data_IF_560007752157
#
_entry.id   IF_560007752157
#
_cell.length_a   1.000
_cell.length_b   1.000
_cell.length_c   1.000
_cell.angle_alpha   90.00
_cell.angle_beta   90.00
_cell.angle_gamma   90.00
#
_symmetry.space_group_name_H-M   'P 1'
#
loop_
_entity.id
_entity.type
_entity.pdbx_description
1 polymer ?
#
# COMPACT_ATOMS: atom_id res chain seq x y z
N UNK A 1 -13.40 6.23 -25.50
CA UNK A 1 -12.86 7.40 -24.42
C UNK A 1 -13.06 6.91 -23.31
N UNK A 2 -12.27 7.66 -22.61
CA UNK A 2 -11.90 7.90 -21.16
C UNK A 2 -12.82 8.47 -20.12
N UNK A 3 -13.31 7.93 -19.23
CA UNK A 3 -14.29 8.76 -18.62
C UNK A 3 -13.27 9.14 -17.27
N UNK A 4 -12.94 10.57 -17.48
CA UNK A 4 -12.50 11.18 -16.43
C UNK A 4 -13.09 11.38 -15.51
N UNK A 5 -14.02 11.01 -15.16
CA UNK A 5 -15.11 11.41 -13.48
C UNK A 5 -15.33 9.89 -13.33
N UNK A 6 -14.55 8.95 -13.75
CA UNK A 6 -14.54 7.44 -12.92
C UNK A 6 -14.20 7.66 -11.53
N UNK A 7 -15.11 7.49 -10.64
CA UNK A 7 -15.01 7.77 -9.24
C UNK A 7 -13.56 6.13 -8.94
N UNK A 8 -13.88 5.71 -9.33
CA UNK A 8 -12.92 4.55 -8.39
C UNK A 8 -11.33 4.54 -9.22
N UNK A 9 -11.53 5.22 -10.75
CA UNK A 9 -10.04 5.09 -10.80
C UNK A 9 -9.03 6.53 -10.43
N UNK A 10 -10.01 7.50 -9.66
CA UNK A 10 -9.76 8.89 -9.14
C UNK A 10 -9.51 8.18 -7.79
N UNK A 11 -10.15 7.39 -7.16
CA UNK A 11 -10.31 6.93 -5.73
C UNK A 11 -8.51 6.24 -5.71
N UNK A 12 -7.89 5.56 -6.97
CA UNK A 12 -6.90 4.34 -7.44
C UNK A 12 -6.06 5.51 -7.62
N UNK A 13 -6.01 6.63 -8.18
CA UNK A 13 -4.69 7.33 -8.26
C UNK A 13 -4.46 8.51 -7.66
N UNK A 14 -5.37 8.44 -6.69
CA UNK A 14 -4.82 9.26 -5.30
C UNK A 14 -3.90 8.40 -4.19
N UNK A 15 -4.71 6.86 -4.14
CA UNK A 15 -4.15 6.07 -3.64
C UNK A 15 -2.40 5.59 -3.83
N UNK A 16 -2.94 5.51 -5.54
CA UNK A 16 -0.84 5.01 -5.99
C UNK A 16 0.30 6.70 -5.28
N UNK A 17 -0.45 7.24 -5.30
CA UNK A 17 -0.05 9.00 -5.57
C UNK A 17 0.54 9.02 -3.92
N UNK A 18 -0.24 8.13 -3.01
CA UNK A 18 -0.13 8.25 -1.19
C UNK A 18 0.92 7.15 -1.08
N UNK A 19 0.91 6.07 -2.23
CA UNK A 19 1.72 4.75 -1.83
C UNK A 19 2.99 5.54 -2.32
N UNK A 20 3.39 6.48 -3.68
CA UNK A 20 4.67 6.62 -4.34
C UNK A 20 5.41 8.08 -2.83
N UNK A 21 4.43 8.36 -1.99
CA UNK A 21 5.48 9.13 -0.90
C UNK A 21 5.82 7.99 0.53
N UNK A 22 5.72 7.21 -0.13
CA UNK A 22 6.20 6.02 1.25
C UNK A 22 7.82 5.74 0.80
N UNK A 23 8.34 4.78 1.80
CA UNK A 23 10.15 4.88 1.47
C UNK A 23 10.02 3.76 0.45
N UNK A 24 11.06 3.13 0.00
CA UNK A 24 10.93 2.23 -1.06
C UNK A 24 10.37 0.76 -0.67
N UNK A 25 11.00 0.16 0.93
CA UNK A 25 10.18 -1.02 1.60
C UNK A 25 8.77 -0.82 1.68
N UNK A 26 8.33 0.41 2.45
CA UNK A 26 7.70 0.23 2.56
C UNK A 26 6.09 0.06 1.51
N UNK A 27 6.42 1.07 0.67
CA UNK A 27 6.07 0.69 -0.58
C UNK A 27 5.88 -0.59 -1.18
N UNK A 28 6.84 -1.53 -1.28
CA UNK A 28 7.00 -2.89 -2.17
C UNK A 28 5.89 -3.74 -1.28
N UNK A 29 6.07 -3.17 0.16
CA UNK A 29 5.39 -4.44 0.63
C UNK A 29 3.42 -4.26 1.37
N UNK A 30 3.26 -2.53 0.43
CA UNK A 30 1.76 -2.07 0.49
C UNK A 30 1.55 -2.38 -1.24
N UNK A 31 2.08 -2.89 -1.83
CA UNK A 31 1.86 -3.35 -3.26
C UNK A 31 1.64 -4.48 -3.17
N UNK A 32 2.22 -5.10 -2.52
CA UNK A 32 2.37 -6.83 -2.16
C UNK A 32 0.87 -7.21 -1.57
N UNK A 33 0.65 -6.43 -0.60
CA UNK A 33 -0.80 -6.26 0.34
C UNK A 33 -2.01 -6.07 -0.66
N UNK A 34 -1.22 -5.41 -1.85
CA UNK A 34 -2.84 -4.66 -2.51
C UNK A 34 -2.61 -5.88 -3.57
N UNK A 35 -1.46 -7.30 -3.78
CA UNK A 35 -1.77 -7.94 -4.84
C UNK A 35 -2.56 -9.02 -3.99
N UNK A 36 -2.64 -9.09 -2.87
CA UNK A 36 -3.09 -10.23 -1.91
C UNK A 36 -2.37 -11.26 -2.00
N UNK A 37 -1.20 -10.92 -1.65
CA UNK A 37 -0.27 -11.73 -1.16
C UNK A 37 -0.30 -12.17 0.26
N UNK A 38 -0.21 -13.04 0.66
CA UNK A 38 -0.30 -13.43 2.05
C UNK A 38 1.01 -13.19 2.85
N UNK A 39 1.19 -12.51 4.56
CA UNK A 39 1.95 -12.19 5.05
C UNK A 39 3.01 -12.95 4.82
N UNK A 40 3.35 -14.17 5.01
CA UNK A 40 4.22 -14.55 5.14
C UNK A 40 4.56 -14.77 3.35
N UNK A 41 4.50 -14.65 2.12
CA UNK A 41 4.40 -14.30 1.04
C UNK A 41 5.47 -13.14 0.75
N UNK A 42 5.01 -12.15 1.82
CA UNK A 42 5.29 -10.74 1.51
C UNK A 42 6.96 -10.71 2.67
N UNK A 43 6.60 -11.61 3.86
CA UNK A 43 7.75 -11.87 4.64
C UNK A 43 9.18 -12.55 3.60
N UNK A 44 8.65 -13.61 2.96
CA UNK A 44 9.64 -14.07 2.30
C UNK A 44 10.34 -13.21 1.11
N UNK A 45 9.50 -13.09 -0.04
CA UNK A 45 9.95 -11.74 -0.58
C UNK A 45 10.84 -10.63 -0.13
N UNK A 46 10.53 -9.99 0.71
CA UNK A 46 11.31 -9.30 1.52
C UNK A 46 12.03 -9.22 2.09
N UNK A 47 12.22 -10.44 2.88
CA UNK A 47 12.95 -10.88 4.03
C UNK A 47 13.02 -10.65 4.95
N UNK A 48 11.55 -10.32 5.28
CA UNK A 48 11.53 -9.54 6.81
C UNK A 48 10.79 -11.19 7.62
N UNK A 49 10.43 -10.79 8.87
CA UNK A 49 9.54 -11.91 9.41
C UNK A 49 8.26 -11.71 9.37
N UNK A 50 7.41 -12.46 9.57
CA UNK A 50 5.79 -12.00 9.30
C UNK A 50 5.52 -11.22 10.22
N UNK A 51 6.00 -11.63 11.44
CA UNK A 51 5.78 -10.50 12.50
C UNK A 51 6.16 -8.61 12.19
N UNK A 52 7.17 -8.59 11.57
CA UNK A 52 7.93 -7.24 10.94
C UNK A 52 6.77 -7.24 9.96
N UNK A 53 6.13 -7.80 9.20
CA UNK A 53 5.13 -7.24 8.35
C UNK A 53 4.16 -6.80 8.60
N UNK A 54 3.75 -7.63 9.59
CA UNK A 54 2.05 -7.32 10.32
C UNK A 54 2.27 -6.39 10.85
N UNK A 55 3.26 -5.44 11.26
CA UNK A 55 3.77 -4.26 11.92
C UNK A 55 4.23 -3.28 11.35
N UNK A 56 4.20 -3.77 9.83
CA UNK A 56 4.50 -2.37 8.82
C UNK A 56 3.26 -2.39 8.03
N UNK A 57 3.02 -3.34 8.14
CA UNK A 57 1.41 -2.91 7.30
C UNK A 57 0.49 -1.91 8.38
N UNK A 58 0.58 -2.48 9.57
CA UNK A 58 -0.33 -1.44 10.28
C UNK A 58 -0.01 0.04 10.38
N UNK A 59 1.35 -0.04 10.39
CA UNK A 59 2.30 1.36 10.54
C UNK A 59 1.53 2.26 9.21
N UNK A 60 1.87 1.41 7.78
CA UNK A 60 1.73 1.83 6.86
C UNK A 60 0.07 2.03 6.26
N UNK A 61 -0.57 1.41 6.68
CA UNK A 61 -1.98 1.67 6.99
C UNK A 61 -2.62 3.31 7.46
N UNK A 62 -1.94 3.10 8.63
CA UNK A 62 -1.86 4.51 9.64
C UNK A 62 -1.80 5.88 9.06
N UNK A 63 -0.21 5.55 8.47
CA UNK A 63 0.37 6.72 7.45
C UNK A 63 -0.58 7.05 6.16
N UNK A 64 -1.14 6.25 5.72
CA UNK A 64 -2.19 6.61 4.67
C UNK A 64 -3.36 6.87 4.80
N UNK A 65 -3.98 6.66 6.02
CA UNK A 65 -4.83 7.27 6.48
C UNK A 65 -4.87 8.71 6.72
N UNK A 66 -3.56 8.84 7.15
CA UNK A 66 -2.92 10.07 7.70
C UNK A 66 -3.16 11.33 6.54
N UNK A 67 -2.89 10.45 5.49
CA UNK A 67 -2.44 11.73 4.17
C UNK A 67 -3.85 11.60 3.53
N UNK A 68 -4.81 10.71 3.78
CA UNK A 68 -6.14 11.25 3.26
C UNK A 68 -6.79 12.61 3.83
N UNK A 69 -6.86 13.32 2.81
CA UNK A 69 -7.83 14.47 3.53
C UNK A 69 -8.98 15.13 2.90
N UNK A 70 -10.02 14.73 4.22
CA UNK A 70 -11.72 14.92 4.25
C UNK A 70 -11.88 16.65 3.67
#
# INVERSE_FOLDING_TARGET
IIEEHDPIHEMLRQLYQMINQLGQLDKSIILLYLEDKSYEDIAEITGLTVTNVATKLSRIKDKLKKMKKE
#
